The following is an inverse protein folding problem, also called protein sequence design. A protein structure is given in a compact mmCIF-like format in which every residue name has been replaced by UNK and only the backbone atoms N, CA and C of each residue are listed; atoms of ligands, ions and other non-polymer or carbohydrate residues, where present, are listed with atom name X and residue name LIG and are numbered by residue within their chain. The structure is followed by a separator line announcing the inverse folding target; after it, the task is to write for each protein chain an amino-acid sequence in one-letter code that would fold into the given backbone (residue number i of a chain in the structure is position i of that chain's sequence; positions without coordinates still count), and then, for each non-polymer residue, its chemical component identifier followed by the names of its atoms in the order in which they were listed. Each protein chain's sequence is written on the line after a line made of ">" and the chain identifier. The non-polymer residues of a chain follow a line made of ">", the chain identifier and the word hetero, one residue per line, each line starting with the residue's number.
data_IF_178191151948
#
_entry.id   IF_178191151948
#
_cell.length_a   1.000
_cell.length_b   1.000
_cell.length_c   1.000
_cell.angle_alpha   90.00
_cell.angle_beta   90.00
_cell.angle_gamma   90.00
#
_symmetry.space_group_name_H-M   'P 1'
#
loop_
_entity.id
_entity.type
_entity.pdbx_description
1 polymer ?
#
# COMPACT_ATOMS: atom_id res chain seq x y z
N UNK A 1 -0.52 -13.53 -31.44
CA UNK A 1 -1.37 -13.18 -30.49
C UNK A 1 -0.89 -12.00 -29.64
N UNK A 2 -2.10 -11.07 -29.92
CA UNK A 2 -0.80 -9.88 -29.01
C UNK A 2 -1.69 -9.62 -27.42
N UNK A 3 -0.71 -10.46 -26.51
CA UNK A 3 -0.76 -10.10 -24.89
C UNK A 3 -0.52 -9.19 -24.58
N UNK A 4 0.42 -8.26 -25.63
CA UNK A 4 1.13 -6.95 -24.85
C UNK A 4 0.49 -5.94 -24.28
N UNK A 5 -0.66 -6.00 -24.54
CA UNK A 5 -2.06 -4.80 -24.70
C UNK A 5 -2.52 -4.31 -23.27
N UNK A 6 -3.37 -5.89 -22.47
CA UNK A 6 -4.20 -6.15 -21.89
C UNK A 6 -4.21 -5.17 -20.61
N UNK A 7 -4.92 -4.20 -19.90
CA UNK A 7 -5.26 -3.41 -18.86
C UNK A 7 -5.95 -4.27 -17.79
N UNK A 8 -5.52 -3.74 -16.93
CA UNK A 8 -6.64 -3.81 -15.57
C UNK A 8 -7.85 -3.90 -15.33
N UNK A 9 -8.69 -4.03 -14.25
CA UNK A 9 -9.97 -3.94 -14.37
C UNK A 9 -9.69 -2.58 -14.08
N UNK A 10 -11.21 -1.68 -14.06
CA UNK A 10 -11.35 -0.99 -13.33
C UNK A 10 -11.25 -0.91 -11.45
N UNK A 11 -11.75 -1.52 -11.40
CA UNK A 11 -11.40 -2.07 -9.65
C UNK A 11 -10.24 -2.24 -9.59
N UNK A 12 -9.75 -3.04 -9.76
CA UNK A 12 -8.30 -3.18 -9.45
C UNK A 12 -7.51 -1.70 -9.74
N UNK A 13 -7.77 -0.62 -10.71
CA UNK A 13 -6.65 0.49 -10.96
C UNK A 13 -7.43 1.63 -9.44
N UNK A 14 -9.17 1.63 -9.58
CA UNK A 14 -9.49 2.44 -8.29
C UNK A 14 -8.58 1.91 -6.78
N UNK A 15 -8.71 0.80 -6.89
CA UNK A 15 -8.25 0.08 -5.38
C UNK A 15 -6.75 0.52 -5.57
N UNK A 16 -5.94 0.69 -6.70
CA UNK A 16 -4.36 0.72 -6.54
C UNK A 16 -3.98 2.06 -6.07
N UNK A 17 -5.20 3.44 -7.03
CA UNK A 17 -4.65 4.39 -6.92
C UNK A 17 -5.32 5.17 -5.35
N UNK A 18 -6.17 4.33 -5.15
CA UNK A 18 -6.88 4.71 -3.08
C UNK A 18 -6.05 4.48 -2.35
N UNK A 19 -5.61 2.99 -2.48
CA UNK A 19 -4.59 2.47 -1.21
C UNK A 19 -3.02 3.21 -2.00
N UNK A 20 -2.34 3.56 -2.63
CA UNK A 20 -1.12 4.55 -3.50
C UNK A 20 -1.67 5.64 -2.55
N UNK A 21 -2.84 6.81 -2.53
CA UNK A 21 -2.79 8.08 -2.81
C UNK A 21 -3.00 7.82 -0.83
N UNK A 22 -3.69 7.06 0.24
CA UNK A 22 -3.57 7.22 1.56
C UNK A 22 -1.96 6.96 2.05
N UNK A 23 -1.41 5.50 1.47
CA UNK A 23 0.08 5.12 2.00
C UNK A 23 0.77 6.75 1.79
N UNK A 24 0.68 7.53 0.55
CA UNK A 24 1.78 8.43 -0.05
C UNK A 24 1.34 9.78 1.47
N UNK A 25 -0.10 10.01 1.92
CA UNK A 25 -0.52 11.03 2.37
C UNK A 25 -0.14 10.43 3.96
N UNK A 26 0.31 8.86 4.30
CA UNK A 26 0.68 8.20 5.64
C UNK A 26 2.49 8.59 5.87
N UNK A 27 2.66 8.71 4.79
CA UNK A 27 4.03 8.77 4.70
C UNK A 27 4.60 10.22 4.52
N UNK A 28 3.71 11.11 4.06
CA UNK A 28 4.38 12.34 3.78
C UNK A 28 4.15 13.57 5.30
N UNK A 29 2.60 12.87 5.72
CA UNK A 29 2.53 13.27 7.47
C UNK A 29 3.39 13.23 8.51
N UNK A 30 4.24 11.91 8.51
CA UNK A 30 5.04 11.45 9.08
C UNK A 30 6.46 11.56 8.94
N UNK A 31 6.72 11.87 7.83
CA UNK A 31 8.66 12.77 7.27
C UNK A 31 8.42 13.90 7.49
N UNK A 32 7.40 14.79 6.99
CA UNK A 32 7.74 16.18 6.66
C UNK A 32 6.98 16.92 7.32
N UNK A 33 6.19 16.39 8.17
CA UNK A 33 5.66 17.45 9.43
C UNK A 33 6.69 17.89 10.97
N UNK A 34 6.42 18.53 11.25
CA UNK A 34 7.41 18.87 12.67
C UNK A 34 7.34 17.63 14.33
N UNK A 35 8.30 17.37 14.70
CA UNK A 35 7.86 16.41 15.94
C UNK A 35 6.89 16.70 16.87
N UNK A 36 6.16 18.10 16.73
CA UNK A 36 4.96 18.16 17.42
C UNK A 36 3.70 17.99 16.79
N UNK A 37 3.82 17.51 15.82
CA UNK A 37 2.47 16.84 14.80
C UNK A 37 1.07 17.01 15.80
N UNK A 38 0.40 17.64 15.47
CA UNK A 38 -0.58 17.54 15.96
C UNK A 38 -1.47 16.32 16.41
N UNK A 39 -2.56 16.58 17.25
CA UNK A 39 -3.08 15.06 18.12
C UNK A 39 -4.24 14.50 16.77
N UNK A 40 -4.32 15.66 15.99
CA UNK A 40 -5.60 15.35 14.65
C UNK A 40 -4.82 14.97 13.68
N UNK A 41 -3.96 15.11 13.31
CA UNK A 41 -2.92 14.79 11.99
C UNK A 41 -2.74 13.14 12.63
N UNK A 42 -2.15 12.56 14.01
CA UNK A 42 -1.86 11.40 14.42
C UNK A 42 -2.95 10.27 14.35
N UNK A 43 -4.48 11.03 14.59
CA UNK A 43 -5.91 10.41 14.20
C UNK A 43 -6.23 10.70 12.97
N UNK A 44 -5.76 10.79 12.19
CA UNK A 44 -6.04 11.05 10.65
C UNK A 44 -4.86 10.03 9.96
N UNK A 45 -4.15 9.73 10.71
CA UNK A 45 -2.78 8.59 10.04
C UNK A 45 -3.15 7.17 10.41
N UNK A 46 -3.41 7.12 11.48
CA UNK A 46 -4.61 5.87 12.03
C UNK A 46 -5.91 5.49 11.51
N UNK A 47 -6.42 6.37 11.05
CA UNK A 47 -7.98 6.08 10.44
C UNK A 47 -7.72 5.57 8.94
N UNK A 48 -6.19 6.68 8.22
CA UNK A 48 -5.74 6.23 6.91
C UNK A 48 -5.42 4.97 7.01
N UNK A 49 -4.53 4.43 7.88
CA UNK A 49 -3.44 3.12 8.07
C UNK A 49 -4.89 1.78 7.94
N UNK A 50 -6.24 2.05 8.83
CA UNK A 50 -7.26 1.47 9.02
C UNK A 50 -7.71 0.84 7.33
N UNK A 51 -8.20 2.01 6.80
CA UNK A 51 -8.29 2.36 5.85
C UNK A 51 -7.48 1.56 4.60
N UNK A 52 -6.02 1.90 4.60
CA UNK A 52 -5.30 0.74 3.64
C UNK A 52 -5.41 -0.50 4.00
N UNK A 53 -5.90 -0.79 5.35
CA UNK A 53 -5.84 -2.00 5.66
C UNK A 53 -7.01 -3.06 5.53
N UNK A 54 -8.04 -2.39 5.04
CA UNK A 54 -9.05 -2.68 4.75
C UNK A 54 -9.44 -3.01 3.02
N UNK A 55 -9.14 -1.62 2.35
CA UNK A 55 -8.75 -1.79 1.13
C UNK A 55 -7.73 -3.05 0.92
N UNK A 56 -6.74 -2.88 1.60
CA UNK A 56 -5.59 -3.86 0.62
C UNK A 56 -6.59 -5.46 1.04
N UNK A 57 -7.10 -5.78 1.55
CA UNK A 57 -7.81 -7.28 2.36
C UNK A 57 -8.66 -7.09 0.85
N UNK A 58 -9.67 -6.09 0.59
CA UNK A 58 -10.49 -6.06 -0.61
C UNK A 58 -9.44 -6.43 -1.57
N UNK A 59 -8.77 -5.63 -2.37
CA UNK A 59 -7.91 -5.80 -3.33
C UNK A 59 -6.93 -7.11 -3.11
N UNK A 60 -6.76 -7.36 -2.63
CA UNK A 60 -6.25 -8.98 -2.53
C UNK A 60 -7.42 -10.22 -2.44
N UNK A 61 -8.39 -10.09 -1.80
CA UNK A 61 -9.51 -10.61 -2.34
C UNK A 61 -9.93 -10.59 -4.19
N UNK A 62 -9.85 -9.23 -4.31
CA UNK A 62 -10.36 -9.56 -6.06
C UNK A 62 -9.42 -9.90 -6.91
N UNK A 63 -7.20 -9.78 -6.45
CA UNK A 63 -6.85 -10.65 -6.93
C UNK A 63 -6.63 -11.93 -6.93
N UNK A 64 -7.42 -12.29 -6.20
CA UNK A 64 -7.61 -13.56 -5.80
C UNK A 64 -8.37 -14.25 -6.84
N UNK A 65 -9.68 -13.92 -7.25
CA UNK A 65 -10.70 -14.21 -8.15
C UNK A 65 -11.09 -13.58 -9.17
N UNK A 66 -10.04 -12.91 -9.78
CA UNK A 66 -10.01 -12.08 -11.27
C UNK A 66 -8.71 -12.44 -11.98
N UNK A 67 -8.80 -12.52 -13.06
CA UNK A 67 -7.49 -12.86 -13.90
C UNK A 67 -6.68 -11.49 -14.15
N UNK A 68 -5.38 -11.00 -14.14
CA UNK A 68 -4.75 -9.79 -14.35
C UNK A 68 -3.92 -10.68 -15.22
N UNK A 69 -3.60 -8.97 -16.19
CA UNK A 69 -2.59 -9.08 -17.28
C UNK A 69 -1.05 -9.63 -16.95
N UNK A 70 -0.58 -10.55 -17.92
CA UNK A 70 0.73 -10.65 -17.27
C UNK A 70 1.82 -9.95 -17.42
N UNK A 71 3.04 -9.86 -16.84
CA UNK A 71 4.22 -8.88 -17.12
C UNK A 71 4.41 -9.04 -18.72
N UNK A 72 5.35 -8.13 -18.83
CA UNK A 72 4.79 -7.68 -20.79
C UNK A 72 6.79 -8.70 -20.66
N UNK A 73 6.41 -9.25 -22.35
CA UNK A 73 7.91 -10.62 -22.77
C UNK A 73 8.49 -9.30 -22.96
N UNK A 74 8.54 -8.30 -23.24
CA UNK A 74 9.90 -7.15 -23.05
C UNK A 74 10.89 -7.18 -21.93
N UNK A 75 10.17 -7.57 -20.50
CA UNK A 75 11.23 -7.30 -19.37
C UNK A 75 11.80 -8.44 -19.62
N UNK A 76 13.43 -8.35 -19.26
CA UNK A 76 14.14 -9.19 -18.86
C UNK A 76 13.68 -10.07 -17.58
N UNK A 77 13.99 -11.81 -17.74
CA UNK A 77 13.96 -12.77 -16.42
C UNK A 77 14.24 -11.71 -15.07
N UNK A 78 15.13 -11.18 -14.73
CA UNK A 78 15.43 -10.50 -13.33
C UNK A 78 14.62 -9.37 -13.19
N UNK A 79 14.13 -8.84 -13.88
CA UNK A 79 12.99 -7.72 -13.72
C UNK A 79 11.71 -7.97 -13.59
N UNK A 80 11.38 -9.20 -14.24
CA UNK A 80 9.66 -9.89 -13.65
C UNK A 80 10.03 -10.66 -12.34
N UNK A 81 10.72 -11.07 -11.89
CA UNK A 81 11.37 -11.29 -10.89
C UNK A 81 11.20 -10.46 -9.77
N UNK A 82 12.48 -9.75 -9.83
CA UNK A 82 12.14 -8.63 -9.36
C UNK A 82 11.05 -7.84 -9.05
N UNK A 83 9.96 -7.53 -10.23
CA UNK A 83 8.66 -6.96 -9.51
C UNK A 83 7.73 -7.75 -8.99
N UNK A 84 7.90 -9.25 -9.37
CA UNK A 84 6.82 -10.11 -8.80
C UNK A 84 6.95 -10.03 -7.00
N UNK A 85 8.72 -9.42 -6.65
CA UNK A 85 8.94 -9.96 -5.16
C UNK A 85 8.42 -8.54 -4.88
N UNK A 86 9.15 -7.26 -5.17
CA UNK A 86 8.23 -6.30 -5.18
C UNK A 86 6.92 -6.07 -4.40
N UNK A 87 6.17 -6.48 -5.57
CA UNK A 87 4.80 -6.92 -5.52
C UNK A 87 3.95 -7.62 -4.08
N UNK A 88 4.50 -9.03 -4.11
CA UNK A 88 4.46 -9.79 -2.55
C UNK A 88 4.69 -8.76 -1.44
N UNK A 89 5.79 -8.30 -1.61
CA UNK A 89 6.20 -7.86 -0.43
C UNK A 89 5.53 -6.33 0.20
N UNK A 90 5.26 -6.26 -1.09
CA UNK A 90 3.78 -4.42 -1.09
C UNK A 90 2.99 -5.05 -0.29
N UNK A 91 2.32 -6.27 -1.14
CA UNK A 91 0.88 -7.20 0.14
C UNK A 91 1.48 -6.41 1.48
N UNK A 92 2.80 -7.83 1.87
CA UNK A 92 2.84 -8.27 2.84
C UNK A 92 2.62 -7.16 3.97
N UNK A 93 3.28 -5.79 3.62
CA UNK A 93 3.73 -4.69 4.03
C UNK A 93 2.35 -3.75 4.91
N UNK A 94 1.50 -4.09 3.65
CA UNK A 94 -0.07 -3.53 3.08
C UNK A 94 -1.04 -4.37 4.55
N UNK A 95 -0.30 -5.69 5.21
CA UNK A 95 -1.63 -5.73 6.00
C UNK A 95 -0.30 -5.40 7.57
N UNK A 96 1.20 -5.82 7.70
CA UNK A 96 2.21 -5.62 8.63
C UNK A 96 2.21 -4.57 8.85
N UNK A 97 2.05 -3.03 8.40
CA UNK A 97 2.15 -1.68 8.63
C UNK A 97 1.43 -1.33 9.62
N UNK A 98 -0.01 -1.64 9.18
CA UNK A 98 -1.15 -1.06 9.90
C UNK A 98 -1.50 -2.02 11.11
N UNK A 99 -1.69 -3.44 10.94
CA UNK A 99 -1.42 -4.18 11.80
C UNK A 99 -0.57 -4.02 12.83
N UNK A 100 0.74 -3.36 12.63
CA UNK A 100 1.38 -3.13 13.75
C UNK A 100 1.00 -1.68 14.57
N UNK A 101 0.88 -0.71 14.03
CA UNK A 101 0.20 -0.12 14.41
C UNK A 101 -0.86 0.29 15.22
N UNK A 102 -2.04 -0.57 14.65
CA UNK A 102 -3.04 -1.01 15.35
C UNK A 102 -2.91 -1.43 17.02
N UNK A 103 -1.81 -2.47 16.98
CA UNK A 103 -1.64 -3.45 17.93
C UNK A 103 -0.63 -2.49 18.90
N UNK A 104 0.32 -2.37 18.61
CA UNK A 104 0.71 -0.61 19.24
C UNK A 104 -0.08 0.24 20.00
N UNK A 105 -1.26 0.46 19.68
CA UNK A 105 -2.08 1.83 20.06
C UNK A 105 -2.75 0.30 21.25
N UNK A 106 -3.59 -0.52 20.83
CA UNK A 106 -4.10 -1.50 21.65
C UNK A 106 -3.66 -1.81 22.92
N UNK A 107 -2.16 -2.23 22.83
CA UNK A 107 -1.31 -2.87 23.58
C UNK A 107 -0.51 -1.96 24.06
N UNK A 108 -0.45 -0.76 24.13
CA UNK A 108 -0.80 0.79 25.03
C UNK A 108 -1.28 1.25 25.73
N UNK A 109 -2.25 2.33 25.25
CA UNK A 109 -3.28 2.87 25.74
C UNK A 109 -4.57 1.81 26.29
N UNK A 110 -5.01 0.89 25.19
CA UNK A 110 -5.89 0.33 24.72
C UNK A 110 -7.24 1.20 24.24
N UNK A 111 -6.72 2.70 23.69
CA UNK A 111 -8.07 3.58 22.88
C UNK A 111 -8.46 3.18 21.91
N UNK A 112 -9.74 3.70 21.41
CA UNK A 112 -10.33 2.92 20.57
C UNK A 112 -9.88 4.14 19.09
N UNK A 113 -9.83 3.30 17.98
CA UNK A 113 -9.08 4.74 16.96
C UNK A 113 -10.61 5.18 16.23
N UNK A 114 -10.83 6.35 16.41
CA UNK A 114 -11.42 7.12 15.54
C UNK A 114 -11.19 7.30 14.36
N UNK A 115 -11.84 6.66 13.47
CA UNK A 115 -12.61 6.86 11.65
C UNK A 115 -13.01 8.04 11.26
N UNK A 116 -12.00 8.83 10.71
CA UNK A 116 -12.29 9.54 10.64
C UNK A 116 -13.16 11.01 11.00
N UNK A 117 -13.19 10.47 12.73
CA UNK A 117 -14.54 11.28 13.58
C UNK A 117 -15.59 11.12 13.33
N UNK A 118 -16.40 9.89 12.40
CA UNK A 118 -17.57 9.09 12.10
C UNK A 118 -17.67 8.52 13.25
N UNK A 119 -16.88 7.14 13.28
CA UNK A 119 -16.82 6.29 14.61
C UNK A 119 -15.92 5.86 14.94
N UNK A 120 -16.17 4.66 16.25
CA UNK A 120 -14.91 4.41 17.03
C UNK A 120 -14.62 2.98 16.62
N UNK A 121 -13.21 2.56 15.76
CA UNK A 121 -13.04 1.14 15.93
C UNK A 121 -12.28 0.64 17.05
N UNK A 122 -12.79 -0.43 17.64
CA UNK A 122 -12.20 -1.04 19.14
C UNK A 122 -10.93 -1.05 18.60
N UNK A 123 -10.58 -1.15 20.38
CA UNK A 123 -9.20 -1.89 20.46
C UNK A 123 -9.48 -3.38 20.20
N UNK A 124 -7.87 -3.82 19.60
CA UNK A 124 -7.44 -5.70 19.33
C UNK A 124 -8.15 -5.91 20.85
N UNK A 125 -8.20 -7.22 21.28
CA UNK A 125 -8.34 -7.90 22.26
C UNK A 125 -6.82 -8.18 22.96
N UNK A 126 -5.73 -7.41 23.12
CA UNK A 126 -4.63 -7.92 23.36
C UNK A 126 -4.73 -7.00 24.85
N UNK A 127 -3.53 -8.19 25.94
CA UNK A 127 -3.14 -7.27 27.17
C UNK A 127 -2.11 -5.59 27.00
N UNK A 128 -2.90 -5.09 27.64
CA UNK A 128 -2.03 -4.00 28.34
C UNK A 128 -0.40 -4.10 28.33
N UNK A 129 0.38 -3.75 27.31
CA UNK A 129 1.82 -4.18 28.37
C UNK A 129 2.97 -3.02 27.56
N UNK A 130 3.50 -2.37 28.02
CA UNK A 130 4.19 -1.14 27.40
C UNK A 130 5.41 -1.72 26.80
N UNK A 131 5.85 -2.82 27.19
CA UNK A 131 7.15 -3.59 26.32
C UNK A 131 6.80 -4.13 25.10
N UNK A 132 5.33 -4.83 24.96
CA UNK A 132 4.56 -5.11 23.65
C UNK A 132 4.31 -3.72 22.69
N UNK A 133 3.69 -2.93 23.45
CA UNK A 133 3.86 -1.83 22.43
C UNK A 133 5.01 -1.02 21.89
N UNK A 134 5.87 -0.76 22.82
CA UNK A 134 7.37 -0.94 22.07
C UNK A 134 7.76 -1.50 21.05
N UNK A 135 7.68 -2.74 21.13
CA UNK A 135 7.83 -3.89 20.25
C UNK A 135 7.03 -3.61 18.80
N UNK A 136 5.87 -3.34 18.96
CA UNK A 136 5.00 -3.19 17.72
C UNK A 136 4.91 -1.93 17.01
N UNK A 137 5.63 -0.74 18.16
CA UNK A 137 6.09 0.59 17.27
C UNK A 137 7.41 0.44 16.61
N UNK A 138 8.61 -0.09 17.10
CA UNK A 138 9.82 -0.46 16.56
C UNK A 138 8.92 -1.00 14.65
N UNK A 139 8.31 -2.18 15.36
CA UNK A 139 8.01 -3.24 13.67
C UNK A 139 7.58 -2.31 12.91
N UNK A 140 6.61 -1.30 13.41
CA UNK A 140 5.18 -0.48 12.26
C UNK A 140 6.67 0.14 11.76
N UNK A 141 7.52 0.69 12.72
CA UNK A 141 8.77 2.09 11.91
C UNK A 141 9.52 1.62 11.16
N UNK A 142 10.35 0.73 10.96
CA UNK A 142 11.18 -0.67 10.15
C UNK A 142 10.02 -0.99 9.14
N UNK A 143 9.31 -1.64 9.86
CA UNK A 143 8.29 -2.01 7.91
C UNK A 143 7.69 -0.61 7.44
N UNK A 144 7.80 0.40 7.98
CA UNK A 144 7.34 1.79 7.31
C UNK A 144 8.51 2.10 6.64
N UNK A 145 9.49 2.68 6.94
CA UNK A 145 10.89 2.78 6.11
C UNK A 145 11.03 2.05 4.77
N UNK A 146 10.72 0.43 4.90
CA UNK A 146 11.07 -0.91 3.96
C UNK A 146 10.33 0.00 3.11
N UNK A 147 8.61 0.02 3.48
CA UNK A 147 7.75 0.36 2.77
C UNK A 147 8.00 1.61 1.84
N UNK A 148 8.68 2.47 2.25
CA UNK A 148 9.09 3.60 1.36
C UNK A 148 10.23 3.28 0.69
N UNK A 149 10.95 2.49 0.77
CA UNK A 149 12.01 1.82 -0.04
C UNK A 149 11.70 1.47 -0.94
N UNK A 150 10.85 0.80 -0.84
CA UNK A 150 10.02 -0.30 -2.22
C UNK A 150 8.79 0.65 -2.86
N UNK A 151 8.76 1.62 -1.94
CA UNK A 151 8.04 2.55 -3.06
C UNK A 151 8.72 3.30 -4.39
N UNK A 152 10.10 3.99 -3.82
CA UNK A 152 10.99 4.57 -4.56
C UNK A 152 11.13 3.35 -5.71
N UNK A 153 11.31 2.12 -5.02
CA UNK A 153 11.95 1.00 -6.41
C UNK A 153 11.01 0.87 -7.45
N UNK A 154 9.93 0.65 -6.77
CA UNK A 154 8.40 0.99 -7.59
C UNK A 154 7.92 1.70 -8.79
N UNK A 155 7.85 3.01 -8.08
CA UNK A 155 7.78 4.52 -8.81
C UNK A 155 9.11 4.56 -9.85
N UNK A 156 10.59 4.07 -9.63
CA UNK A 156 11.64 4.38 -10.60
C UNK A 156 11.00 3.08 -11.40
N UNK A 157 11.34 1.90 -10.95
CA UNK A 157 10.68 0.53 -11.87
C UNK A 157 9.81 0.65 -13.13
N UNK A 158 8.50 1.65 -12.64
CA UNK A 158 7.48 1.68 -13.51
C UNK A 158 8.01 3.25 -14.54
N UNK A 159 8.57 3.72 -14.10
CA UNK A 159 9.42 5.17 -14.92
C UNK A 159 10.47 4.61 -16.15
N UNK A 160 11.35 3.63 -14.98
CA UNK A 160 12.07 2.99 -16.13
C UNK A 160 11.62 2.21 -17.54
N UNK A 161 10.23 1.34 -17.04
CA UNK A 161 9.29 0.92 -17.93
C UNK A 161 8.99 1.64 -19.04
N UNK A 162 7.95 2.54 -18.46
CA UNK A 162 7.26 3.27 -19.71
C UNK A 162 8.29 4.21 -20.36
N UNK A 163 9.30 5.15 -20.00
CA UNK A 163 10.27 5.58 -20.40
C UNK A 163 11.06 5.32 -21.18
N UNK A 164 11.90 4.52 -20.66
CA UNK A 164 13.39 3.66 -21.29
C UNK A 164 12.94 2.58 -22.00
N UNK A 165 12.27 1.45 -21.68
CA UNK A 165 11.91 0.70 -22.18
C UNK A 165 10.93 0.53 -23.27
N UNK A 166 9.92 1.88 -23.07
CA UNK A 166 8.46 1.97 -23.42
C UNK A 166 7.80 0.69 -23.97
N UNK A 167 7.89 -0.10 -22.74
CA UNK A 167 7.07 -1.28 -22.29
C UNK A 167 5.67 -0.50 -22.15
N UNK A 168 5.10 -1.36 -21.30
CA UNK A 168 3.53 -1.02 -21.09
C UNK A 168 3.58 -1.12 -19.31
N UNK A 169 3.62 0.00 -18.83
CA UNK A 169 3.97 0.35 -17.71
C UNK A 169 2.99 0.43 -16.95
N UNK A 170 2.78 1.99 -16.73
CA UNK A 170 1.76 2.80 -16.35
C UNK A 170 0.78 2.89 -16.78
N UNK A 171 0.76 2.98 -18.32
CA UNK A 171 -0.14 2.56 -19.06
C UNK A 171 -1.88 2.03 -18.91
N UNK A 172 -0.90 0.65 -18.13
CA UNK A 172 -2.27 -0.82 -17.63
C UNK A 172 -2.49 -0.19 -16.58
N UNK A 173 -2.27 1.13 -15.87
CA UNK A 173 -2.85 1.07 -14.27
C UNK A 173 -3.61 2.35 -14.84
N UNK A 174 -3.64 3.15 -15.59
CA UNK A 174 -4.60 4.11 -16.14
C UNK A 174 -5.95 3.81 -16.50
N UNK A 175 -6.52 5.20 -16.12
CA UNK A 175 -7.83 5.10 -16.66
C UNK A 175 -7.91 5.34 -18.14
N UNK A 176 -8.79 5.09 -18.75
CA UNK A 176 -8.80 5.62 -20.19
C UNK A 176 -8.95 4.14 -21.23
N UNK A 177 -9.41 4.23 -22.74
CA UNK A 177 -9.56 3.27 -23.59
C UNK A 177 -8.35 2.58 -24.19
N UNK A 178 -7.97 1.31 -23.90
CA UNK A 178 -6.69 1.27 -24.45
C UNK A 178 -6.41 1.25 -26.14
N UNK A 179 -5.38 1.35 -26.41
CA UNK A 179 -5.25 1.59 -27.68
C UNK A 179 -6.14 0.99 -28.69
N UNK A 180 -6.90 1.56 -29.12
CA UNK A 180 -7.86 1.21 -30.58
C UNK A 180 -7.17 0.17 -31.19
N UNK A 181 -7.63 -1.32 -31.60
CA UNK A 181 -7.58 -2.11 -32.26
C UNK A 181 -7.55 -1.49 -33.96
N UNK A 182 -6.57 -1.09 -34.57
CA UNK A 182 -6.20 -1.09 -35.92
C UNK A 182 -5.99 -2.57 -36.23
#
# INVERSE_FOLDING_TARGET
>A
MDQGQQRYSNVAIVLHWLIAALILWNVATMLLLPEDVSRRLIDIHKAAGITVLALSAIRLGWRLTHRWPPLSDQLATWEKALARATHVLFYVLMFVVPLAGWLMVSAGRGDPVSWFGLFDIPALPVPRDRAAAGYYYTLHEYAAFLTVGLLVLHVGGALKHSFVDRAPGLSRMWFGRGPARR
#
